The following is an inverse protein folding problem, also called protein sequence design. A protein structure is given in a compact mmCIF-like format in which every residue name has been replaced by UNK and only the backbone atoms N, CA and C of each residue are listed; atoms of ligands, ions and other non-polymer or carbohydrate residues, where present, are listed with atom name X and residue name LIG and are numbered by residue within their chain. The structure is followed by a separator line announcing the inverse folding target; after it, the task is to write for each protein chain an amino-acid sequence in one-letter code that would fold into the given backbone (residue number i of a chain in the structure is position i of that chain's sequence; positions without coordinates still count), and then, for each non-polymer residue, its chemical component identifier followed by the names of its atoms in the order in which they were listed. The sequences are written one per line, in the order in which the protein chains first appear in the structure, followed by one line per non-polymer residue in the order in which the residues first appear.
data_IF_983158578511
#
_entry.id   IF_983158578511
#
_cell.length_a   1.000
_cell.length_b   1.000
_cell.length_c   1.000
_cell.angle_alpha   90.00
_cell.angle_beta   90.00
_cell.angle_gamma   90.00
#
_symmetry.space_group_name_H-M   'P 1'
#
loop_
_entity.id
_entity.type
_entity.pdbx_description
1 polymer ?
#
# COMPACT_ATOMS: atom_id res chain seq x y z
N UNK A 1 21.60 -0.34 9.83
CA UNK A 1 22.47 0.44 8.36
C UNK A 1 24.27 0.34 8.69
N UNK A 2 24.88 -0.35 7.44
CA UNK A 2 25.93 -0.20 7.30
C UNK A 2 26.43 0.46 6.02
N UNK A 3 27.20 1.50 5.90
CA UNK A 3 27.35 2.17 4.93
C UNK A 3 28.68 3.14 5.34
N UNK A 4 29.20 3.68 4.58
CA UNK A 4 30.26 4.74 4.57
C UNK A 4 30.00 5.94 3.18
N UNK A 5 29.10 5.40 2.96
CA UNK A 5 28.35 6.61 1.79
C UNK A 5 27.52 7.77 2.52
N UNK A 6 28.30 8.44 3.10
CA UNK A 6 27.63 9.95 3.69
C UNK A 6 26.24 10.46 3.22
N UNK A 7 25.86 10.45 1.76
CA UNK A 7 24.86 10.79 0.54
C UNK A 7 23.81 9.85 0.97
N UNK A 8 24.06 8.50 0.53
CA UNK A 8 23.12 7.50 1.04
C UNK A 8 22.78 7.50 2.56
N UNK A 9 23.71 7.64 3.89
CA UNK A 9 23.28 7.81 5.06
C UNK A 9 22.43 8.62 5.37
N UNK A 10 22.46 10.24 5.14
CA UNK A 10 22.07 11.16 5.28
C UNK A 10 20.19 10.60 4.64
N UNK A 11 20.20 10.30 3.46
CA UNK A 11 18.72 9.98 2.97
C UNK A 11 18.18 9.08 3.57
N UNK A 12 19.01 8.33 3.90
CA UNK A 12 18.29 6.68 4.77
C UNK A 12 17.76 7.02 6.06
N UNK A 13 18.78 7.58 6.59
CA UNK A 13 18.63 8.20 8.20
C UNK A 13 17.18 8.77 7.91
N UNK A 14 17.03 10.39 7.03
CA UNK A 14 15.58 11.05 7.16
C UNK A 14 14.55 9.86 6.55
N UNK A 15 14.44 9.58 5.90
CA UNK A 15 13.48 8.77 5.36
C UNK A 15 12.93 7.25 6.65
N UNK A 16 13.71 7.08 7.18
CA UNK A 16 13.85 5.67 8.30
C UNK A 16 13.46 6.53 9.93
N UNK A 17 13.83 7.51 10.22
CA UNK A 17 13.31 8.03 10.89
C UNK A 17 11.39 8.97 10.74
N UNK A 18 11.45 9.21 9.54
CA UNK A 18 10.08 9.82 9.11
C UNK A 18 9.27 9.15 8.75
N UNK A 19 9.44 7.42 8.48
CA UNK A 19 8.82 6.03 8.58
C UNK A 19 8.77 5.77 10.15
N UNK A 20 9.39 5.91 11.18
CA UNK A 20 9.61 5.78 12.51
C UNK A 20 10.09 4.43 12.63
N UNK A 21 11.06 3.79 11.59
CA UNK A 21 11.72 2.70 11.75
C UNK A 21 12.78 2.67 12.43
N UNK A 22 12.84 1.93 13.82
CA UNK A 22 13.93 1.93 14.64
C UNK A 22 15.68 1.31 13.92
N UNK A 23 16.29 1.46 13.42
CA UNK A 23 17.55 0.63 13.34
C UNK A 23 18.77 1.19 14.07
N UNK A 24 20.31 0.53 13.51
CA UNK A 24 21.18 0.70 13.84
C UNK A 24 22.62 0.82 13.13
N UNK A 25 23.24 1.56 13.45
CA UNK A 25 24.33 1.97 12.89
C UNK A 25 25.45 1.01 12.47
N UNK A 26 25.84 0.51 12.11
CA UNK A 26 27.56 -0.76 12.47
C UNK A 26 28.42 0.06 11.34
N UNK A 27 29.09 -0.37 12.20
CA UNK A 27 30.56 0.24 11.14
C UNK A 27 31.21 -0.95 10.21
N UNK A 28 31.57 -0.46 9.01
CA UNK A 28 31.71 -1.58 8.38
C UNK A 28 33.23 -2.21 8.75
N UNK A 29 34.58 -2.02 9.72
CA UNK A 29 35.44 -2.45 9.94
C UNK A 29 35.24 -3.32 11.25
N UNK A 30 34.00 -3.52 11.74
CA UNK A 30 33.75 -4.78 12.65
C UNK A 30 32.81 -6.11 11.55
N UNK A 31 33.34 -6.79 12.08
CA UNK A 31 32.57 -8.26 11.22
C UNK A 31 31.06 -8.06 11.45
N UNK A 32 30.16 -8.45 10.25
CA UNK A 32 28.42 -8.51 10.19
C UNK A 32 28.33 -9.08 11.41
N UNK A 33 27.81 -8.74 12.45
CA UNK A 33 27.28 -9.07 13.51
C UNK A 33 26.38 -10.64 12.61
N UNK A 34 26.34 -11.84 13.28
CA UNK A 34 25.28 -12.57 12.77
C UNK A 34 23.90 -12.49 13.42
N UNK A 35 23.34 -11.27 13.44
CA UNK A 35 22.29 -11.04 13.67
C UNK A 35 20.84 -11.41 13.29
N UNK A 36 20.59 -12.79 13.98
CA UNK A 36 18.79 -13.39 12.91
C UNK A 36 17.70 -12.57 12.73
N UNK A 37 17.40 -12.61 11.54
CA UNK A 37 16.07 -12.11 11.17
C UNK A 37 16.36 -10.15 11.02
N UNK A 38 17.67 -10.03 10.43
CA UNK A 38 18.02 -8.62 10.90
C UNK A 38 17.83 -7.93 8.87
N UNK A 39 17.62 -7.06 8.76
CA UNK A 39 17.68 -6.25 7.87
C UNK A 39 18.80 -5.38 7.47
N UNK A 40 20.31 -5.80 6.81
CA UNK A 40 20.79 -4.59 6.74
C UNK A 40 20.97 -4.46 5.57
N UNK A 41 20.95 -2.69 5.34
CA UNK A 41 20.86 -1.77 4.47
C UNK A 41 22.42 -0.78 4.49
N UNK A 42 22.65 -1.22 2.99
CA UNK A 42 24.33 -1.08 2.12
C UNK A 42 23.91 -0.12 0.76
N UNK A 43 24.93 -0.11 0.16
CA UNK A 43 25.25 -0.16 -1.12
C UNK A 43 25.21 -0.92 -1.80
N UNK A 44 25.53 -0.98 -3.28
CA UNK A 44 26.22 -1.79 -3.84
C UNK A 44 27.28 -1.97 -3.88
N UNK A 45 27.98 -1.06 -4.34
CA UNK A 45 29.77 -0.89 -4.06
C UNK A 45 30.07 -1.06 -3.05
N UNK A 46 29.30 -1.27 -1.94
CA UNK A 46 29.84 -1.49 -0.59
C UNK A 46 29.77 -3.10 -0.54
N UNK A 47 28.65 -3.51 -1.00
CA UNK A 47 28.63 -4.85 -1.18
C UNK A 47 30.10 -6.30 -1.40
N UNK A 48 30.39 -5.75 -2.72
CA UNK A 48 31.82 -6.23 -2.67
C UNK A 48 33.07 -6.00 -1.95
N UNK A 49 32.56 -5.62 -0.75
CA UNK A 49 34.39 -4.99 0.62
C UNK A 49 33.84 -6.10 1.14
N UNK A 50 32.79 -6.85 1.29
CA UNK A 50 32.04 -7.51 2.70
C UNK A 50 32.72 -8.95 2.11
N UNK A 51 33.91 -9.46 3.33
CA UNK A 51 34.10 -10.75 3.63
C UNK A 51 33.14 -11.45 4.29
N UNK A 52 32.73 -12.65 3.52
CA UNK A 52 31.66 -13.27 4.18
C UNK A 52 30.27 -13.40 3.80
N UNK A 53 29.64 -12.56 2.95
CA UNK A 53 28.49 -12.00 2.57
C UNK A 53 27.53 -13.33 2.95
N UNK A 54 28.04 -14.52 2.48
CA UNK A 54 27.25 -16.01 2.64
C UNK A 54 26.88 -16.00 4.02
N UNK A 55 27.69 -16.30 4.96
CA UNK A 55 27.74 -16.69 5.95
C UNK A 55 26.68 -15.21 7.35
N UNK A 56 25.79 -14.26 6.35
CA UNK A 56 25.03 -13.28 7.13
C UNK A 56 23.69 -13.68 7.09
N UNK A 57 22.84 -14.40 8.12
CA UNK A 57 21.68 -15.01 7.91
C UNK A 57 20.09 -13.72 8.27
N UNK A 58 20.96 -12.68 8.17
CA UNK A 58 19.99 -11.57 7.30
C UNK A 58 20.00 -11.43 6.61
N UNK A 59 18.80 -10.12 5.93
CA UNK A 59 18.47 -10.46 4.21
C UNK A 59 19.26 -8.62 4.08
N UNK A 60 20.30 -8.73 2.70
CA UNK A 60 20.99 -8.07 2.64
C UNK A 60 19.68 -7.04 1.40
N UNK A 61 19.91 -5.66 1.82
CA UNK A 61 19.13 -4.37 0.63
C UNK A 61 20.37 -4.10 0.47
N UNK A 62 20.97 -3.76 -0.84
CA UNK A 62 21.93 -2.86 -1.49
C UNK A 62 21.23 -1.77 -2.03
N UNK A 63 21.35 -0.48 -1.92
CA UNK A 63 21.23 0.66 -3.06
C UNK A 63 22.31 0.59 -4.27
N UNK A 64 21.61 0.51 -5.60
CA UNK A 64 22.41 0.92 -6.47
C UNK A 64 22.37 2.58 -6.89
N UNK A 65 23.14 3.13 -7.30
CA UNK A 65 23.54 4.73 -7.69
C UNK A 65 22.48 4.71 -8.87
N UNK A 66 22.33 4.30 -9.52
CA UNK A 66 21.15 4.37 -10.71
C UNK A 66 20.20 3.75 -10.33
N UNK A 67 19.67 3.26 -9.27
CA UNK A 67 18.00 3.14 -8.27
C UNK A 67 17.43 4.36 -8.13
N UNK A 68 16.35 4.68 -8.31
CA UNK A 68 15.48 5.76 -7.80
C UNK A 68 15.17 5.30 -6.07
N UNK A 69 15.89 6.19 -5.31
CA UNK A 69 16.20 5.88 -4.28
C UNK A 69 14.58 5.08 -3.06
N UNK A 70 13.26 6.36 -3.92
CA UNK A 70 11.90 5.97 -3.27
C UNK A 70 11.79 4.73 -3.94
N UNK A 71 11.93 3.92 -5.06
CA UNK A 71 11.99 2.36 -5.53
C UNK A 71 12.66 1.47 -4.33
N UNK A 72 14.45 2.03 -3.75
CA UNK A 72 14.99 1.24 -2.93
C UNK A 72 13.95 1.04 -1.26
N UNK A 73 13.21 2.05 -0.80
CA UNK A 73 12.47 2.42 -0.02
C UNK A 73 11.48 1.42 0.38
N UNK A 74 10.49 1.04 -0.96
CA UNK A 74 9.61 0.59 -1.11
C UNK A 74 10.40 -1.13 -0.88
N UNK A 75 11.06 -1.52 -1.25
CA UNK A 75 11.86 -2.91 -0.91
C UNK A 75 12.40 -3.01 0.80
N UNK A 76 12.88 -2.14 1.11
CA UNK A 76 12.81 -1.79 2.85
C UNK A 76 11.62 -1.82 3.38
N UNK A 77 10.69 -1.38 3.07
CA UNK A 77 9.23 -1.73 3.82
C UNK A 77 8.37 -3.01 3.80
N UNK A 78 8.66 -3.25 2.66
CA UNK A 78 8.16 -4.41 1.73
C UNK A 78 9.23 -5.80 2.73
N UNK A 79 10.62 -5.64 3.04
CA UNK A 79 11.35 -6.35 3.91
C UNK A 79 10.95 -6.22 5.38
N UNK A 80 10.81 -5.02 5.53
CA UNK A 80 10.41 -5.12 7.28
C UNK A 80 8.99 -5.80 7.31
N UNK A 81 8.03 -5.41 6.77
CA UNK A 81 6.56 -5.36 7.15
C UNK A 81 5.99 -6.68 6.96
N UNK A 82 6.68 -7.73 5.82
CA UNK A 82 5.98 -8.88 5.49
C UNK A 82 6.89 -9.86 5.21
N UNK A 83 8.53 -9.44 5.74
CA UNK A 83 9.32 -10.61 5.87
C UNK A 83 9.71 -11.22 4.69
N UNK A 84 9.14 -11.24 3.60
CA UNK A 84 9.32 -12.37 2.72
C UNK A 84 9.83 -12.41 1.78
N UNK A 85 10.34 -13.30 0.62
CA UNK A 85 11.32 -12.69 -0.45
C UNK A 85 10.63 -12.81 -1.48
N UNK A 86 9.04 -13.44 -1.39
CA UNK A 86 8.30 -13.71 -2.70
C UNK A 86 6.51 -13.00 -2.37
N UNK A 87 6.59 -12.55 -3.38
CA UNK A 87 5.12 -11.64 -3.64
C UNK A 87 4.03 -12.26 -4.21
N UNK A 88 2.77 -12.31 -4.05
CA UNK A 88 1.99 -13.12 -5.25
C UNK A 88 1.23 -12.26 -5.09
N UNK A 89 0.41 -10.73 -5.00
CA UNK A 89 -0.47 -9.80 -5.07
C UNK A 89 0.09 -7.87 -4.08
N UNK A 90 -0.79 -6.92 -5.33
CA UNK A 90 -0.66 -6.11 -4.79
C UNK A 90 -1.50 -5.56 -5.44
N UNK A 91 -2.51 -4.87 -3.61
CA UNK A 91 -3.58 -4.33 -3.65
C UNK A 91 -3.40 -2.82 -3.96
N UNK A 92 -3.92 -2.07 -4.75
CA UNK A 92 -4.11 -0.48 -4.66
C UNK A 92 -5.56 -0.14 -4.30
N UNK A 93 -5.65 0.49 -3.02
CA UNK A 93 -6.82 1.15 -2.85
C UNK A 93 -7.21 3.06 -3.02
N UNK A 94 -7.68 3.35 -3.69
CA UNK A 94 -8.32 4.47 -3.96
C UNK A 94 -8.97 5.66 -4.01
N UNK A 95 -8.74 6.58 -3.42
CA UNK A 95 -10.25 7.67 -2.52
C UNK A 95 -9.65 8.85 -3.91
N UNK A 96 -10.86 8.98 -4.39
CA UNK A 96 -10.86 9.73 -5.71
C UNK A 96 -11.02 10.83 -5.60
N UNK A 97 -10.77 12.26 -4.28
CA UNK A 97 -11.01 12.93 -4.00
C UNK A 97 -10.56 14.15 -5.44
N UNK A 98 -11.54 15.46 -5.22
CA UNK A 98 -11.82 16.47 -5.78
C UNK A 98 -10.15 17.52 -6.13
N UNK A 99 -9.65 17.47 -4.94
CA UNK A 99 -8.49 17.87 -4.72
C UNK A 99 -7.04 17.28 -4.51
N UNK A 100 -7.33 16.19 -3.62
CA UNK A 100 -6.14 15.14 -3.48
C UNK A 100 -6.76 13.91 -3.67
N UNK A 101 -5.67 12.82 -4.20
CA UNK A 101 -6.05 11.27 -4.02
C UNK A 101 -5.50 10.50 -2.90
N UNK A 102 -6.40 9.64 -2.34
CA UNK A 102 -6.15 9.13 -1.06
C UNK A 102 -5.68 7.54 -1.60
N UNK A 103 -4.35 7.11 -1.45
CA UNK A 103 -4.02 5.89 -1.88
C UNK A 103 -3.51 5.23 -0.69
N UNK A 104 -4.18 4.02 -0.59
CA UNK A 104 -3.42 3.01 0.06
C UNK A 104 -2.79 1.55 -0.36
N UNK A 105 -1.48 0.86 -0.26
CA UNK A 105 -0.84 0.05 -1.10
C UNK A 105 -0.80 -1.40 0.40
N UNK A 106 -1.42 -2.29 0.01
CA UNK A 106 -1.56 -3.59 0.25
C UNK A 106 -0.33 -4.67 -0.23
N UNK A 107 0.45 -5.49 -0.06
CA UNK A 107 1.42 -6.06 -0.21
C UNK A 107 0.62 -7.64 0.36
N UNK A 108 0.88 -8.66 -0.35
CA UNK A 108 0.15 -9.83 0.29
C UNK A 108 -1.12 -9.62 1.86
N UNK A 109 -1.70 -9.39 1.16
CA UNK A 109 -2.24 -9.17 2.22
C UNK A 109 -2.69 -8.14 3.34
N UNK A 110 -1.28 -7.68 3.39
CA UNK A 110 -0.63 -7.03 4.83
C UNK A 110 -0.96 -5.51 3.88
N UNK A 111 -0.39 -4.23 4.84
CA UNK A 111 -0.34 -2.64 4.63
C UNK A 111 0.80 -2.88 4.47
N UNK A 112 1.59 -2.14 3.20
CA UNK A 112 2.80 -1.45 3.34
C UNK A 112 3.42 -0.38 3.23
N UNK A 113 2.29 0.89 2.54
CA UNK A 113 2.39 2.45 2.68
C UNK A 113 0.71 3.17 2.53
N UNK A 114 0.94 4.09 2.51
CA UNK A 114 -0.20 5.00 2.52
C UNK A 114 0.62 6.21 1.85
N UNK A 115 -0.36 7.31 0.70
CA UNK A 115 0.35 8.42 0.09
C UNK A 115 -1.08 9.28 0.00
N UNK A 116 -0.86 10.58 0.05
CA UNK A 116 -1.74 11.93 -0.39
C UNK A 116 -1.39 12.12 -1.57
N UNK A 117 -1.94 12.00 -2.84
CA UNK A 117 -1.24 12.47 -4.09
C UNK A 117 -2.10 13.76 -4.25
N UNK A 118 -1.05 14.81 -4.38
CA UNK A 118 -2.01 16.13 -4.47
C UNK A 118 -1.74 16.64 -6.23
N UNK A 119 -1.18 16.03 -7.22
CA UNK A 119 -0.83 16.09 -8.22
C UNK A 119 -1.29 14.58 -8.74
N UNK A 120 -2.93 14.89 -9.69
CA UNK A 120 -2.98 13.17 -10.41
C UNK A 120 -1.92 12.69 -10.98
N UNK A 121 -1.40 13.78 -12.12
CA UNK A 121 -0.42 13.12 -13.00
C UNK A 121 0.61 11.97 -12.50
N UNK A 122 0.88 12.41 -11.49
CA UNK A 122 1.66 12.02 -10.49
C UNK A 122 1.21 10.01 -9.53
N UNK A 123 -0.07 10.33 -10.32
CA UNK A 123 -0.57 8.84 -9.81
C UNK A 123 -0.24 7.52 -10.50
N UNK A 124 0.08 7.66 -11.86
CA UNK A 124 0.63 6.80 -12.76
C UNK A 124 1.67 6.06 -12.23
N UNK A 125 2.47 7.38 -12.33
CA UNK A 125 4.11 6.95 -12.01
C UNK A 125 4.27 6.36 -10.22
N UNK A 126 3.44 6.61 -9.65
CA UNK A 126 3.80 5.96 -8.17
C UNK A 126 3.28 4.60 -7.97
N UNK A 127 2.01 4.40 -9.34
CA UNK A 127 1.56 2.93 -8.78
C UNK A 127 2.58 2.13 -10.11
N UNK A 128 2.91 2.72 -11.17
CA UNK A 128 3.90 2.30 -11.88
C UNK A 128 5.63 1.88 -10.74
N UNK A 129 5.84 2.51 -9.73
CA UNK A 129 6.89 2.71 -9.07
C UNK A 129 6.99 1.42 -8.12
N UNK A 130 5.88 1.06 -7.52
CA UNK A 130 5.26 0.28 -6.78
C UNK A 130 5.56 -1.23 -7.45
N UNK A 131 4.49 -1.03 -8.45
CA UNK A 131 4.97 -2.08 -9.21
C UNK A 131 6.44 -3.27 -9.71
N UNK A 132 7.25 -1.83 -10.26
CA UNK A 132 8.27 -2.09 -10.67
C UNK A 132 9.22 -2.26 -9.31
N UNK A 133 9.21 -2.19 -8.39
CA UNK A 133 10.34 -1.92 -7.27
C UNK A 133 9.94 -3.68 -6.54
N UNK A 134 8.80 -4.19 -6.50
CA UNK A 134 8.26 -5.26 -5.91
C UNK A 134 8.50 -6.63 -7.09
N UNK A 135 8.35 -6.11 -8.66
CA UNK A 135 8.16 -7.16 -9.38
C UNK A 135 9.55 -7.88 -9.35
N UNK A 136 10.96 -6.63 -9.55
CA UNK A 136 12.08 -6.99 -10.24
C UNK A 136 12.77 -8.03 -8.93
N UNK A 137 12.54 -7.80 -7.74
CA UNK A 137 12.47 -9.19 -6.95
C UNK A 137 11.89 -10.32 -6.76
N UNK A 138 10.61 -10.58 -7.90
CA UNK A 138 9.91 -11.69 -7.82
C UNK A 138 9.41 -12.56 -9.03
N UNK A 139 9.95 -13.60 -9.16
CA UNK A 139 10.20 -14.42 -10.60
C UNK A 139 8.40 -14.54 -10.79
N UNK A 140 7.68 -14.54 -10.56
CA UNK A 140 6.21 -14.87 -10.64
C UNK A 140 5.86 -13.66 -10.38
N UNK A 141 4.58 -12.89 -11.64
CA UNK A 141 4.17 -11.60 -12.29
C UNK A 141 3.27 -11.29 -11.06
N UNK A 142 3.26 -10.36 -10.37
CA UNK A 142 2.37 -9.62 -9.18
C UNK A 142 1.00 -10.21 -9.74
N UNK A 143 -0.15 -10.35 -8.58
CA UNK A 143 -1.36 -10.07 -9.54
C UNK A 143 -2.01 -8.66 -9.09
N UNK A 144 -2.56 -7.86 -9.51
CA UNK A 144 -3.05 -6.47 -9.06
C UNK A 144 -4.22 -6.20 -9.02
N UNK A 145 -4.79 -5.54 -8.17
CA UNK A 145 -6.12 -5.34 -7.58
C UNK A 145 -6.23 -3.96 -7.23
N UNK A 146 -6.80 -3.23 -8.03
CA UNK A 146 -7.26 -1.73 -8.27
C UNK A 146 -9.21 -1.69 -7.61
N UNK A 147 -8.69 -1.22 -6.04
CA UNK A 147 -10.26 -0.63 -5.45
C UNK A 147 -10.75 0.47 -5.56
N UNK A 148 -11.15 1.14 -6.14
CA UNK A 148 -11.66 2.70 -6.43
C UNK A 148 -13.07 3.06 -5.46
N UNK A 149 -12.79 4.01 -4.73
CA UNK A 149 -14.23 4.83 -4.67
C UNK A 149 -14.79 5.38 -5.59
N UNK A 150 -16.52 5.09 -5.80
CA UNK A 150 -17.36 6.01 -6.68
C UNK A 150 -17.40 7.31 -6.21
N UNK A 151 -16.69 7.98 -5.56
CA UNK A 151 -17.40 9.39 -5.30
C UNK A 151 -17.64 9.99 -6.15
N UNK A 152 -16.52 10.13 -7.25
CA UNK A 152 -16.52 11.36 -8.10
C UNK A 152 -16.06 10.94 -9.54
N UNK A 153 -17.53 10.24 -9.94
CA UNK A 153 -17.66 9.54 -11.48
C UNK A 153 -16.12 10.20 -12.46
N UNK A 154 -16.58 11.18 -12.44
CA UNK A 154 -15.57 11.57 -13.57
C UNK A 154 -13.98 11.71 -13.81
N UNK A 155 -13.61 11.87 -12.39
CA UNK A 155 -12.49 11.09 -11.55
C UNK A 155 -11.68 10.12 -11.93
N UNK A 156 -12.86 9.38 -11.03
CA UNK A 156 -12.56 8.05 -11.23
C UNK A 156 -12.49 7.36 -12.92
N UNK A 157 -13.27 7.48 -13.56
CA UNK A 157 -13.14 7.20 -14.70
C UNK A 157 -12.14 7.45 -15.48
N UNK A 158 -11.23 8.48 -15.29
CA UNK A 158 -10.11 9.30 -16.02
C UNK A 158 -8.91 8.39 -15.43
N UNK A 159 -8.73 8.04 -13.88
CA UNK A 159 -7.90 7.21 -13.67
C UNK A 159 -8.02 5.88 -14.12
N UNK A 160 -9.08 5.25 -14.67
CA UNK A 160 -9.56 4.27 -14.44
C UNK A 160 -8.96 4.47 -15.71
N UNK A 161 -9.28 4.77 -16.94
CA UNK A 161 -8.64 5.06 -18.64
C UNK A 161 -7.28 5.11 -18.14
N UNK A 162 -6.25 5.76 -17.36
CA UNK A 162 -4.99 5.73 -17.57
C UNK A 162 -3.92 4.76 -17.30
N UNK A 163 -4.91 3.71 -16.09
CA UNK A 163 -4.65 2.62 -15.90
C UNK A 163 -4.58 1.78 -17.18
N UNK A 164 -5.91 1.46 -17.73
CA UNK A 164 -6.04 0.82 -18.90
C UNK A 164 -4.95 0.97 -20.01
N UNK A 165 -4.47 2.43 -20.19
CA UNK A 165 -3.13 2.55 -21.39
C UNK A 165 -1.88 1.91 -20.85
N UNK A 166 -1.72 2.78 -19.47
CA UNK A 166 -0.63 2.67 -18.90
C UNK A 166 0.04 1.07 -18.04
N UNK A 167 -0.87 0.91 -17.44
CA UNK A 167 -0.49 -0.55 -17.18
C UNK A 167 -0.54 -1.88 -18.32
N UNK A 168 0.56 -2.59 -18.70
CA UNK A 168 0.91 -3.57 -19.38
C UNK A 168 0.80 -4.63 -19.24
N UNK A 169 1.28 -4.99 -17.91
CA UNK A 169 1.49 -5.73 -17.32
C UNK A 169 -0.22 -6.44 -17.00
N UNK A 170 -0.07 -8.06 -17.17
CA UNK A 170 -0.58 -8.93 -16.86
C UNK A 170 -2.07 -8.42 -16.71
N UNK A 171 -2.95 -9.16 -16.78
CA UNK A 171 -4.69 -8.95 -16.08
C UNK A 171 -4.79 -8.47 -14.36
N UNK A 172 -4.99 -7.69 -14.69
CA UNK A 172 -4.90 -6.62 -13.21
C UNK A 172 -6.97 -6.70 -13.12
N UNK A 173 -7.31 -6.77 -12.14
CA UNK A 173 -8.82 -6.66 -11.61
C UNK A 173 -8.60 -5.14 -11.20
N UNK A 174 -10.08 -4.65 -11.44
CA UNK A 174 -10.85 -3.08 -11.09
C UNK A 174 -11.50 -3.47 -10.14
N UNK A 175 -11.99 -2.93 -8.82
CA UNK A 175 -13.20 -2.71 -8.65
C UNK A 175 -13.52 -1.80 -7.93
N UNK A 176 -15.32 -1.34 -8.32
CA UNK A 176 -15.33 -0.65 -7.88
C UNK A 176 -16.16 -0.54 -6.56
N UNK A 177 -15.84 0.27 -5.70
CA UNK A 177 -16.44 0.91 -3.93
C UNK A 177 -17.08 1.49 -3.91
N UNK A 178 -18.65 1.65 -3.25
CA UNK A 178 -19.26 2.29 -2.72
C UNK A 178 -18.78 3.32 -1.26
N UNK A 179 -18.05 4.16 -1.79
CA UNK A 179 -17.42 5.00 -0.56
C UNK A 179 -18.44 6.04 0.36
N UNK A 180 -19.81 6.13 0.34
CA UNK A 180 -20.55 6.34 1.46
C UNK A 180 -19.98 6.14 2.62
N UNK A 181 -20.02 7.68 3.57
CA UNK A 181 -19.54 7.84 4.81
C UNK A 181 -18.09 7.41 4.99
N UNK A 182 -16.78 6.62 4.20
CA UNK A 182 -15.94 6.71 4.11
C UNK A 182 -14.76 7.86 4.61
N UNK A 183 -15.23 8.76 4.35
CA UNK A 183 -14.66 10.27 5.35
C UNK A 183 -15.06 11.01 6.65
N UNK A 184 -15.06 10.53 7.35
CA UNK A 184 -16.01 10.28 8.45
C UNK A 184 -14.63 9.86 9.75
N UNK A 185 -13.86 8.91 8.90
CA UNK A 185 -13.37 8.13 9.83
C UNK A 185 -11.67 8.96 10.52
N UNK A 186 -11.53 9.22 11.81
CA UNK A 186 -10.07 10.06 12.10
C UNK A 186 -9.63 8.73 12.46
N UNK A 187 -8.58 8.30 11.53
CA UNK A 187 -7.82 7.03 12.19
C UNK A 187 -6.69 7.26 12.23
N UNK A 188 -5.82 6.57 13.44
CA UNK A 188 -4.41 6.58 14.08
C UNK A 188 -3.43 5.92 13.61
N UNK A 189 -2.10 5.82 13.52
CA UNK A 189 -0.83 5.19 12.91
C UNK A 189 -0.30 4.71 14.74
N UNK A 190 0.61 4.03 14.46
CA UNK A 190 1.06 2.79 15.35
C UNK A 190 1.60 4.25 16.37
N UNK A 191 1.72 5.92 15.77
CA UNK A 191 2.52 6.41 16.81
C UNK A 191 1.47 7.40 17.63
N UNK A 192 0.27 7.06 17.48
CA UNK A 192 -1.29 7.77 17.71
C UNK A 192 -1.39 9.06 16.73
N UNK A 193 -0.64 9.43 15.68
CA UNK A 193 -0.58 10.71 15.40
C UNK A 193 -2.48 10.28 13.93
N UNK A 194 -3.06 11.24 13.94
CA UNK A 194 -3.79 10.88 12.86
C UNK A 194 -3.22 10.99 11.26
N UNK A 195 -3.74 10.27 10.43
CA UNK A 195 -3.43 9.66 9.05
C UNK A 195 -4.20 10.96 8.17
N UNK A 196 -3.97 11.55 7.13
CA UNK A 196 -4.49 12.39 6.07
C UNK A 196 -5.45 11.75 5.85
N UNK A 197 -6.88 12.71 6.16
CA UNK A 197 -8.54 12.20 5.63
C UNK A 197 -8.53 11.25 4.40
N UNK A 198 -7.65 11.70 3.25
CA UNK A 198 -7.60 10.94 2.25
C UNK A 198 -7.41 9.65 2.59
N UNK A 199 -6.35 9.47 2.89
CA UNK A 199 -5.32 8.07 3.20
C UNK A 199 -6.76 6.85 3.65
N UNK A 200 -7.16 7.55 4.94
CA UNK A 200 -8.37 7.05 5.99
C UNK A 200 -9.47 6.86 4.44
N UNK A 201 -9.73 7.41 3.91
CA UNK A 201 -10.95 7.16 3.37
C UNK A 201 -10.87 6.09 2.19
N UNK A 202 -9.27 6.01 1.60
CA UNK A 202 -8.90 4.68 1.08
C UNK A 202 -8.95 3.58 2.14
N UNK A 203 -8.41 3.62 2.98
CA UNK A 203 -8.29 2.32 4.05
C UNK A 203 -9.67 1.64 4.05
N UNK A 204 -10.52 2.33 4.30
CA UNK A 204 -11.47 1.89 4.34
C UNK A 204 -12.22 1.36 3.42
N UNK A 205 -12.05 2.27 2.19
CA UNK A 205 -12.43 1.60 0.40
C UNK A 205 -11.64 0.19 0.79
N UNK A 206 -10.66 -0.06 1.09
CA UNK A 206 -10.39 -1.40 0.90
C UNK A 206 -10.55 -2.49 1.56
N UNK A 207 -11.28 -2.56 2.80
CA UNK A 207 -11.95 -3.47 3.70
C UNK A 207 -13.58 -3.53 2.68
N UNK A 208 -13.94 -3.01 1.81
CA UNK A 208 -15.28 -2.94 1.23
C UNK A 208 -15.36 -4.37 -0.04
N UNK A 209 -16.20 -4.46 -0.01
CA UNK A 209 -16.69 -5.71 -1.07
C UNK A 209 -17.22 -4.37 -2.32
N UNK A 210 -17.46 -4.90 -3.73
CA UNK A 210 -17.42 -3.96 -4.83
C UNK A 210 -17.83 -5.18 -6.51
N UNK A 211 -18.18 -4.25 -6.87
CA UNK A 211 -18.59 -4.43 -8.73
C UNK A 211 -16.83 -4.25 -9.29
N UNK A 212 -16.64 -5.82 -9.76
CA UNK A 212 -15.83 -6.05 -10.47
C UNK A 212 -16.05 -5.24 -12.06
N UNK A 213 -15.06 -4.64 -12.47
CA UNK A 213 -15.39 -4.07 -13.84
C UNK A 213 -13.76 -4.55 -14.83
N UNK A 214 -14.06 -4.79 -15.94
CA UNK A 214 -13.17 -5.56 -17.01
C UNK A 214 -13.33 -4.09 -18.23
N UNK A 215 -11.94 -4.11 -19.16
CA UNK A 215 -11.96 -3.01 -19.84
C UNK A 215 -13.37 -3.18 -20.95
N UNK A 216 -14.33 -4.30 -21.32
CA UNK A 216 -14.86 -4.00 -21.90
C UNK A 216 -16.26 -3.54 -21.43
N UNK A 217 -16.42 -3.52 -20.49
CA UNK A 217 -17.85 -3.28 -19.42
C UNK A 217 -18.00 -1.68 -19.18
N UNK A 218 -16.63 -1.17 -18.85
CA UNK A 218 -16.01 -0.14 -17.81
C UNK A 218 -17.07 1.14 -18.15
N UNK A 219 -16.78 1.44 -19.30
CA UNK A 219 -17.96 2.93 -19.82
C UNK A 219 -18.94 2.69 -19.51
N UNK A 220 -19.58 1.24 -19.67
CA UNK A 220 -21.26 1.33 -19.68
C UNK A 220 -21.42 1.38 -18.10
N UNK A 221 -20.76 0.68 -17.19
CA UNK A 221 -20.82 0.70 -15.82
C UNK A 221 -21.10 2.14 -15.59
N UNK A 222 -19.98 2.88 -15.49
CA UNK A 222 -19.54 3.97 -15.62
C UNK A 222 -20.64 5.05 -15.68
N UNK A 223 -21.22 4.57 -17.01
CA UNK A 223 -22.22 5.91 -17.66
C UNK A 223 -23.78 5.27 -16.76
N UNK A 224 -23.96 4.49 -16.94
CA UNK A 224 -25.51 3.95 -16.07
C UNK A 224 -25.40 4.02 -15.04
N UNK A 225 -24.26 4.34 -13.80
CA UNK A 225 -24.41 4.75 -12.52
C UNK A 225 -25.29 5.89 -11.71
N UNK A 226 -25.74 6.51 -12.50
CA UNK A 226 -26.91 7.82 -12.58
C UNK A 226 -27.83 6.85 -12.19
N UNK A 227 -28.18 5.38 -12.37
CA UNK A 227 -29.41 4.35 -12.40
C UNK A 227 -29.51 3.39 -11.98
N UNK A 228 -28.10 3.17 -11.68
CA UNK A 228 -27.86 1.31 -10.98
C UNK A 228 -29.31 1.88 -9.22
N UNK A 229 -30.40 1.52 -10.06
CA UNK A 229 -31.49 1.08 -8.66
C UNK A 229 -31.04 0.01 -7.95
N UNK A 230 -29.87 -1.13 -7.89
CA UNK A 230 -30.02 -1.92 -6.90
C UNK A 230 -30.16 -1.51 -5.83
N UNK A 231 -31.15 -0.51 -5.63
CA UNK A 231 -30.91 0.39 -4.26
C UNK A 231 -31.73 -0.91 -2.69
N UNK A 232 -32.08 -1.92 -3.39
CA UNK A 232 -32.62 -3.44 -2.74
C UNK A 232 -31.35 -3.34 -1.56
N UNK A 233 -30.14 -3.47 -1.88
CA UNK A 233 -29.22 -4.29 -1.71
C UNK A 233 -28.51 -3.03 -0.40
N UNK A 234 -28.50 -1.51 -0.88
CA UNK A 234 -27.53 -0.68 -0.09
C UNK A 234 -28.65 0.05 1.27
N UNK A 235 -30.09 -0.34 0.99
CA UNK A 235 -30.93 0.17 2.09
C UNK A 235 -30.83 -0.19 3.29
N UNK A 236 -30.51 -1.74 3.35
CA UNK A 236 -30.54 -2.49 4.68
C UNK A 236 -29.09 -1.90 5.45
N UNK A 237 -28.34 -1.25 5.25
CA UNK A 237 -27.07 -0.82 6.06
C UNK A 237 -27.43 0.59 6.74
N UNK A 238 -28.74 1.18 6.74
CA UNK A 238 -29.20 2.64 7.17
C UNK A 238 -29.11 2.88 8.61
N UNK A 239 -28.60 1.77 9.57
CA UNK A 239 -28.70 2.16 11.08
C UNK A 239 -27.07 1.91 12.00
N UNK A 240 -26.49 2.62 11.80
CA UNK A 240 -25.17 3.05 12.42
C UNK A 240 -25.03 3.13 13.59
N UNK A 241 -24.86 2.09 14.92
CA UNK A 241 -24.87 2.27 16.24
C UNK A 241 -23.22 3.66 16.59
N UNK A 242 -22.55 4.16 16.88
CA UNK A 242 -21.89 4.46 17.98
C UNK A 242 -20.60 3.37 18.06
N UNK A 243 -21.04 2.36 18.37
CA UNK A 243 -19.94 0.95 18.91
C UNK A 243 -19.48 0.31 17.48
N UNK A 244 -20.49 0.01 16.13
CA UNK A 244 -19.68 0.15 14.96
C UNK A 244 -18.41 0.92 14.70
N UNK A 245 -18.60 2.51 14.54
CA UNK A 245 -17.86 3.35 13.73
C UNK A 245 -16.33 2.74 14.90
N UNK A 246 -16.75 2.81 16.38
CA UNK A 246 -15.34 2.14 17.18
C UNK A 246 -14.79 1.79 16.40
N UNK A 247 -15.44 -0.05 16.36
CA UNK A 247 -15.02 -1.33 15.42
C UNK A 247 -14.43 -0.97 14.17
N UNK A 248 -14.53 -0.37 13.56
CA UNK A 248 -14.13 0.26 12.13
C UNK A 248 -12.43 0.64 12.05
N UNK A 249 -12.68 1.77 12.91
CA UNK A 249 -11.56 2.43 13.39
C UNK A 249 -10.25 1.96 14.24
N UNK A 250 -10.35 0.49 14.85
CA UNK A 250 -9.98 -0.43 15.60
C UNK A 250 -8.92 -1.62 14.39
N UNK A 251 -10.03 -1.84 13.77
CA UNK A 251 -9.50 -2.48 12.74
C UNK A 251 -8.64 -1.91 12.00
N UNK A 252 -8.70 -0.74 11.57
CA UNK A 252 -8.13 0.26 10.31
C UNK A 252 -6.79 0.45 11.28
N UNK A 253 -6.50 0.78 12.83
CA UNK A 253 -5.37 1.11 13.13
C UNK A 253 -4.75 -0.17 13.18
N UNK A 254 -5.53 -1.74 13.27
CA UNK A 254 -4.65 -3.24 13.76
C UNK A 254 -4.22 -3.23 12.99
N UNK A 255 -4.35 -2.87 11.06
CA UNK A 255 -4.04 -3.26 9.67
C UNK A 255 -2.94 -1.84 9.58
N UNK A 256 -3.17 -1.24 10.28
CA UNK A 256 -1.73 -0.02 10.20
C UNK A 256 -0.07 -0.20 10.82
N UNK A 257 -0.75 -0.81 11.90
CA UNK A 257 -0.06 -1.22 12.86
C UNK A 257 0.43 -2.89 12.45
N UNK A 258 0.28 -3.68 11.07
CA UNK A 258 0.71 -4.59 10.59
C UNK A 258 0.11 -5.65 11.36
N UNK A 259 -0.71 -5.78 12.78
CA UNK A 259 -1.08 -6.88 13.44
C UNK A 259 -2.70 -7.38 13.23
N UNK A 260 -3.25 -6.87 11.41
CA UNK A 260 -4.23 -7.46 10.91
C UNK A 260 -4.16 -7.60 9.54
N UNK A 261 -4.19 -8.25 8.84
CA UNK A 261 -4.13 -8.93 7.23
C UNK A 261 -5.82 -7.74 6.70
N UNK A 262 -5.66 -7.49 5.38
CA UNK A 262 -6.83 -7.44 5.04
C UNK A 262 -7.70 -8.13 5.05
N UNK A 263 -7.92 -9.35 4.55
CA UNK A 263 -8.82 -10.67 4.46
C UNK A 263 -9.29 -10.67 5.31
N UNK A 264 -8.31 -10.89 6.60
CA UNK A 264 -9.01 -11.44 8.59
C UNK A 264 -9.92 -9.77 9.03
N UNK A 265 -9.24 -9.14 8.28
CA UNK A 265 -10.07 -7.56 8.95
C UNK A 265 -11.41 -7.95 8.43
N UNK A 266 -11.78 -8.09 6.83
CA UNK A 266 -13.13 -8.62 6.60
C UNK A 266 -13.65 -9.74 7.14
N UNK A 267 -13.02 -10.62 7.42
CA UNK A 267 -13.90 -11.76 8.06
C UNK A 267 -14.84 -10.84 9.36
N UNK A 268 -13.87 -10.44 10.26
CA UNK A 268 -14.07 -10.06 11.10
C UNK A 268 -15.68 -8.83 11.46
N UNK A 269 -15.05 -7.81 10.30
CA UNK A 269 -16.17 -7.41 9.50
C UNK A 269 -17.83 -8.12 9.28
N UNK A 270 -17.65 -8.85 8.73
CA UNK A 270 -18.49 -9.78 8.10
C UNK A 270 -19.49 -10.90 9.13
N UNK A 271 -18.52 -11.02 9.86
CA UNK A 271 -18.98 -11.77 11.23
C UNK A 271 -19.85 -11.14 12.14
N UNK A 272 -19.21 -9.80 12.77
CA UNK A 272 -20.39 -9.10 13.25
C UNK A 272 -21.47 -8.62 12.39
N UNK A 273 -21.68 -8.96 11.17
CA UNK A 273 -23.19 -8.72 10.15
C UNK A 273 -22.48 -7.47 9.93
N UNK A 274 -21.57 -7.12 10.03
CA UNK A 274 -20.83 -5.26 9.73
C UNK A 274 -20.86 -5.33 7.81
N UNK A 275 -21.98 -5.48 7.61
CA UNK A 275 -22.05 -5.00 5.82
C UNK A 275 -21.51 -3.58 5.61
N UNK A 276 -20.44 -3.89 4.97
CA UNK A 276 -20.08 -2.69 3.72
C UNK A 276 -20.59 -2.47 2.37
#
# INVERSE_FOLDING_TARGET
MLTEDLNFFYRLNKELEHLQIKFEVLNIRTKIPDIPNSIILTTMEEISNFENIDNVKGKILSYANKEDFEQFMVKVLAAKRIGKIRYSELVFSIDPGTKHLGLVIFLNDFYLNSHTIYNRERFIEKIRMYIKSLQETNSIPLKLIFKFGRGIMPITQNLIEQLFINIKENSFRIILIDESKTSKYKIRDESRKKIPKDEAAALIISLRDGFEITFDNYKTILKNNGNMKNEKYYRKIARYNNEFDSKIIEIAEAILSGNLSLSKSRELLNAEKIFF
#
